data_IF_694381958892
#
_entry.id   IF_694381958892
#
_cell.length_a   1.000
_cell.length_b   1.000
_cell.length_c   1.000
_cell.angle_alpha   90.00
_cell.angle_beta   90.00
_cell.angle_gamma   90.00
#
_symmetry.space_group_name_H-M   'P 1'
#
loop_
_entity.id
_entity.type
_entity.pdbx_description
1 polymer ?
#
# COMPACT_ATOMS: atom_id res chain seq x y z
N UNK A 1 22.58 14.78 19.69
CA UNK A 1 21.58 13.81 18.79
C UNK A 1 20.25 14.53 17.63
N UNK A 2 20.70 16.05 17.49
CA UNK A 2 19.85 16.60 16.76
C UNK A 2 18.20 17.17 17.80
N UNK A 3 18.57 16.67 19.10
CA UNK A 3 17.27 16.97 19.91
C UNK A 3 18.05 17.23 20.84
N UNK A 4 17.77 18.74 21.19
CA UNK A 4 18.99 19.40 22.52
C UNK A 4 18.82 18.82 24.06
N UNK A 5 17.49 18.32 24.13
CA UNK A 5 16.76 17.34 25.62
C UNK A 5 17.57 16.36 25.93
N UNK A 6 17.30 15.32 24.47
CA UNK A 6 18.45 14.51 24.72
C UNK A 6 19.90 14.19 25.23
N UNK A 7 20.34 15.86 24.31
CA UNK A 7 22.08 15.60 24.75
C UNK A 7 22.13 16.34 25.99
N UNK A 8 21.06 16.81 26.42
CA UNK A 8 20.79 17.43 28.26
C UNK A 8 21.27 16.21 29.15
N UNK A 9 19.87 15.30 29.07
CA UNK A 9 19.98 13.76 29.45
C UNK A 9 21.67 13.26 28.81
N UNK A 10 22.26 13.40 28.00
CA UNK A 10 23.63 12.41 28.41
C UNK A 10 24.79 13.54 28.43
N UNK A 11 24.35 14.47 28.77
CA UNK A 11 25.35 15.54 29.67
C UNK A 11 25.74 14.66 31.18
N UNK A 12 24.48 14.39 31.87
CA UNK A 12 24.80 13.65 33.24
C UNK A 12 24.09 12.93 33.31
N UNK A 13 24.41 11.41 33.47
CA UNK A 13 24.07 10.38 33.11
C UNK A 13 23.58 10.07 34.64
N UNK A 14 22.21 9.90 34.38
CA UNK A 14 21.06 8.95 35.69
C UNK A 14 20.68 8.07 35.91
N UNK A 15 20.76 7.22 36.84
CA UNK A 15 19.30 6.12 36.83
C UNK A 15 18.34 6.45 36.27
N UNK A 16 18.10 5.34 35.04
CA UNK A 16 16.70 5.58 35.02
C UNK A 16 15.66 4.58 34.93
N UNK A 17 13.91 4.66 34.99
CA UNK A 17 13.19 3.41 35.63
C UNK A 17 12.60 3.75 34.15
N UNK A 18 12.59 2.82 33.91
CA UNK A 18 11.41 2.44 32.57
C UNK A 18 10.57 1.64 33.26
N UNK A 19 9.49 2.37 33.37
CA UNK A 19 7.77 1.15 33.32
C UNK A 19 7.54 0.32 32.33
N UNK A 20 7.51 -0.46 31.84
CA UNK A 20 6.75 -1.18 30.50
C UNK A 20 5.43 -2.17 31.37
N UNK A 21 4.70 -1.86 30.37
CA UNK A 21 3.02 -2.67 30.19
C UNK A 21 3.17 -3.51 29.12
N UNK A 22 3.40 -4.69 29.30
CA UNK A 22 3.22 -5.93 28.40
C UNK A 22 1.30 -5.77 28.14
N UNK A 23 1.07 -4.87 27.02
CA UNK A 23 -0.01 -5.36 26.32
C UNK A 23 -0.83 -6.85 25.38
N UNK A 24 0.27 -7.43 24.80
CA UNK A 24 0.28 -8.48 24.28
C UNK A 24 1.07 -9.20 23.65
N UNK A 25 1.23 -10.77 23.83
CA UNK A 25 2.37 -11.37 23.05
C UNK A 25 1.49 -12.50 22.37
N UNK A 26 2.19 -12.39 20.99
CA UNK A 26 1.64 -12.99 20.29
C UNK A 26 3.10 -14.20 19.97
N UNK A 27 2.64 -15.40 18.94
CA UNK A 27 2.83 -16.86 19.05
C UNK A 27 4.13 -16.53 18.76
N UNK A 28 5.48 -16.97 18.93
CA UNK A 28 6.98 -16.85 18.85
C UNK A 28 6.97 -16.97 17.24
N UNK A 29 6.26 -18.05 16.30
CA UNK A 29 6.17 -18.30 14.71
C UNK A 29 5.25 -16.81 14.33
N UNK A 30 4.37 -16.45 14.64
CA UNK A 30 3.04 -15.54 14.20
C UNK A 30 3.93 -14.03 13.95
N UNK A 31 5.38 -14.02 14.28
CA UNK A 31 6.07 -13.06 14.10
C UNK A 31 6.16 -13.01 12.89
N UNK A 32 4.86 -11.42 12.05
CA UNK A 32 5.10 -10.97 10.87
C UNK A 32 6.05 -10.01 10.64
N UNK A 33 7.06 -10.07 10.30
CA UNK A 33 8.37 -9.37 9.91
C UNK A 33 7.87 -7.55 9.47
N UNK A 34 7.49 -6.40 10.26
CA UNK A 34 6.76 -5.34 9.74
C UNK A 34 7.78 -5.15 8.42
N UNK A 35 6.74 -4.64 7.33
CA UNK A 35 7.40 -4.46 5.85
C UNK A 35 8.75 -3.35 5.96
N UNK A 36 8.85 -2.26 7.30
CA UNK A 36 10.47 -1.81 7.24
C UNK A 36 11.39 -2.56 7.32
N UNK A 37 11.19 -3.78 8.66
CA UNK A 37 12.32 -4.37 8.73
C UNK A 37 12.15 -5.58 7.27
N UNK A 38 11.93 -5.60 6.55
CA UNK A 38 12.03 -6.44 5.47
C UNK A 38 13.26 -6.22 4.15
N UNK A 39 14.36 -6.99 3.57
CA UNK A 39 15.00 -6.78 2.91
C UNK A 39 13.77 -6.49 1.42
N UNK A 40 14.87 -5.20 0.73
CA UNK A 40 13.79 -5.30 -0.83
C UNK A 40 13.47 -6.76 -1.63
N UNK A 41 14.72 -7.83 -1.85
CA UNK A 41 13.92 -9.01 -2.15
C UNK A 41 12.85 -9.60 -1.40
N UNK A 42 13.13 -9.76 -0.16
CA UNK A 42 12.10 -10.25 0.75
C UNK A 42 10.45 -9.84 0.63
N UNK A 43 10.47 -8.50 0.24
CA UNK A 43 9.30 -7.60 -0.27
C UNK A 43 8.97 -8.05 -1.57
N UNK A 44 10.06 -7.76 -2.69
CA UNK A 44 9.35 -8.28 -4.22
C UNK A 44 8.90 -9.66 -4.52
N UNK A 45 9.49 -10.70 -3.25
CA UNK A 45 9.01 -11.91 -2.96
C UNK A 45 7.99 -12.11 -2.60
N UNK A 46 7.21 -11.58 -1.90
CA UNK A 46 6.04 -11.10 -1.07
C UNK A 46 5.19 -10.82 -1.93
N UNK A 47 5.25 -9.96 -2.84
CA UNK A 47 4.03 -9.29 -3.61
C UNK A 47 3.29 -10.52 -4.96
N UNK A 48 3.87 -11.30 -5.34
CA UNK A 48 3.51 -12.37 -5.89
C UNK A 48 2.11 -12.87 -5.21
N UNK A 49 2.15 -13.27 -3.77
CA UNK A 49 1.96 -14.16 -2.88
C UNK A 49 0.43 -13.46 -2.48
N UNK A 50 0.63 -11.83 -2.35
CA UNK A 50 -0.14 -11.36 -1.69
C UNK A 50 -1.27 -11.22 -3.05
N UNK A 51 -1.33 -11.02 -4.17
CA UNK A 51 -1.55 -10.85 -5.56
C UNK A 51 -2.32 -11.88 -5.57
N UNK A 52 -2.10 -13.06 -5.69
CA UNK A 52 -2.68 -14.85 -6.15
C UNK A 52 -3.59 -14.28 -4.93
N UNK A 53 -3.37 -14.61 -3.31
CA UNK A 53 -4.37 -14.27 -2.17
C UNK A 53 -5.63 -13.30 -2.47
N UNK A 54 -4.82 -11.96 -2.66
CA UNK A 54 -6.37 -11.57 -3.62
C UNK A 54 -6.93 -11.27 -4.41
N UNK A 55 -6.53 -12.41 -5.35
CA UNK A 55 -7.26 -12.79 -6.90
C UNK A 55 -8.29 -13.79 -6.23
N UNK A 56 -7.69 -14.58 -5.59
CA UNK A 56 -8.48 -16.07 -4.82
C UNK A 56 -9.89 -15.05 -3.80
N UNK A 57 -9.54 -14.32 -2.96
CA UNK A 57 -10.32 -14.10 -2.27
C UNK A 57 -11.47 -12.92 -3.03
N UNK A 58 -11.38 -12.26 -4.40
CA UNK A 58 -12.04 -11.91 -5.58
C UNK A 58 -12.98 -13.20 -5.79
N UNK A 59 -12.19 -14.13 -6.27
CA UNK A 59 -13.29 -15.46 -6.67
C UNK A 59 -14.37 -15.96 -5.59
N UNK A 60 -14.06 -15.77 -4.30
CA UNK A 60 -14.86 -15.71 -3.25
C UNK A 60 -15.84 -15.40 -2.92
N UNK A 61 -15.88 -13.61 -3.44
CA UNK A 61 -16.55 -12.14 -3.09
C UNK A 61 -16.09 -11.63 -1.96
N UNK A 62 -14.92 -11.67 -1.79
CA UNK A 62 -14.36 -11.01 -0.42
C UNK A 62 -13.87 -10.09 -0.96
N UNK A 63 -14.69 -9.00 -1.04
CA UNK A 63 -13.61 -7.83 -1.87
C UNK A 63 -13.07 -6.77 -0.49
N UNK A 64 -13.57 -6.77 0.68
CA UNK A 64 -12.72 -6.13 1.29
C UNK A 64 -11.23 -7.10 2.20
N UNK A 65 -11.84 -8.07 1.91
CA UNK A 65 -10.50 -8.86 2.32
C UNK A 65 -9.40 -8.92 1.29
N UNK A 66 -9.82 -8.82 0.16
CA UNK A 66 -8.87 -9.04 -1.29
C UNK A 66 -8.49 -7.19 -1.60
N UNK A 67 -8.93 -6.37 -1.19
CA UNK A 67 -8.60 -5.28 -1.01
C UNK A 67 -7.57 -4.75 -0.38
N UNK A 68 -7.41 -5.64 0.95
CA UNK A 68 -6.53 -5.50 1.96
C UNK A 68 -5.15 -6.35 1.55
N UNK A 69 -5.44 -7.07 0.76
CA UNK A 69 -4.42 -8.18 0.15
C UNK A 69 -3.45 -7.10 -0.82
N UNK A 70 -4.19 -6.55 -2.00
CA UNK A 70 -3.85 -5.68 -2.75
C UNK A 70 -2.65 -4.01 -2.56
N UNK A 71 -3.63 -3.18 -1.12
CA UNK A 71 -3.40 -2.18 -0.52
C UNK A 71 -1.73 -2.72 0.12
N UNK A 72 -1.65 -4.19 0.62
CA UNK A 72 -0.76 -4.38 1.48
C UNK A 72 0.74 -4.55 0.39
N UNK A 73 0.11 -5.33 -0.96
CA UNK A 73 1.32 -5.49 -2.20
C UNK A 73 1.88 -4.10 -2.48
N UNK A 74 0.68 -3.41 -3.06
CA UNK A 74 0.92 -1.75 -3.21
C UNK A 74 1.82 -1.41 -2.24
N UNK A 75 1.56 -1.25 -1.24
CA UNK A 75 2.33 -0.65 -0.32
C UNK A 75 4.26 -1.13 -0.17
N UNK A 76 4.52 -2.36 0.11
CA UNK A 76 5.37 -3.20 -0.33
C UNK A 76 6.39 -2.53 -1.67
N UNK A 77 5.46 -2.56 -2.49
CA UNK A 77 6.02 -2.00 -3.85
C UNK A 77 6.95 -0.19 -3.58
N UNK A 78 5.55 0.61 -3.20
CA UNK A 78 6.08 1.86 -3.05
C UNK A 78 7.24 1.86 -1.90
N UNK A 79 6.85 1.56 -0.58
CA UNK A 79 8.62 1.16 -0.47
C UNK A 79 9.82 0.91 -1.01
N UNK A 80 9.67 0.10 -2.30
CA UNK A 80 10.66 -0.34 -3.08
C UNK A 80 11.26 0.91 -3.54
N UNK A 81 10.31 1.18 -4.30
CA UNK A 81 10.10 2.63 -5.27
C UNK A 81 10.85 3.78 -4.43
N UNK A 82 10.19 4.09 -3.44
CA UNK A 82 11.13 5.07 -2.71
C UNK A 82 12.22 5.20 -2.58
N UNK A 83 13.11 4.02 -2.38
CA UNK A 83 14.34 4.21 -2.71
C UNK A 83 15.48 3.92 -3.72
N UNK A 84 14.53 4.01 -4.90
CA UNK A 84 15.13 4.77 -6.44
C UNK A 84 14.83 5.24 -6.72
N UNK A 85 15.73 5.59 -8.09
CA UNK A 85 15.97 6.96 -8.55
C UNK A 85 14.98 7.22 -9.63
N UNK A 86 14.20 8.63 -9.06
CA UNK A 86 13.05 8.78 -10.41
C UNK A 86 13.53 8.70 -11.80
N UNK A 87 13.01 8.11 -12.48
CA UNK A 87 13.14 7.87 -14.14
C UNK A 87 13.91 6.68 -14.55
N UNK A 88 14.54 6.21 -13.30
CA UNK A 88 15.45 4.71 -13.44
C UNK A 88 14.59 3.49 -13.97
N UNK A 89 15.03 2.98 -14.73
CA UNK A 89 14.88 1.65 -14.86
C UNK A 89 14.07 0.90 -14.07
N UNK A 90 14.78 0.42 -13.08
CA UNK A 90 14.08 0.16 -11.77
C UNK A 90 12.82 0.74 -11.15
N UNK A 91 13.04 2.00 -11.00
CA UNK A 91 11.83 3.07 -10.05
C UNK A 91 10.54 3.00 -11.62
N UNK A 92 10.42 2.58 -12.56
CA UNK A 92 9.52 2.49 -13.69
C UNK A 92 9.16 1.30 -13.68
N UNK A 93 9.90 0.62 -13.40
CA UNK A 93 9.43 -1.32 -13.87
C UNK A 93 8.55 -1.73 -12.40
N UNK A 94 9.13 -0.94 -11.42
CA UNK A 94 8.25 -1.02 -10.19
C UNK A 94 7.03 -0.41 -9.86
N UNK A 95 6.79 0.92 -10.53
CA UNK A 95 5.64 1.46 -10.83
C UNK A 95 4.48 0.75 -11.90
N UNK A 96 5.02 -0.09 -12.76
CA UNK A 96 4.50 -0.70 -14.10
C UNK A 96 3.84 -2.14 -13.05
N UNK A 97 5.03 -2.67 -12.08
CA UNK A 97 4.14 -3.58 -11.14
C UNK A 97 2.98 -2.85 -10.11
N UNK A 98 3.05 -1.88 -9.56
CA UNK A 98 2.31 -1.12 -8.79
C UNK A 98 0.84 -1.14 -9.71
N UNK A 99 0.52 -0.85 -10.92
CA UNK A 99 -0.75 -0.42 -11.69
C UNK A 99 -1.60 -1.72 -11.26
N UNK A 100 -1.36 -2.68 -12.06
CA UNK A 100 -2.13 -3.66 -11.91
C UNK A 100 -2.58 -3.94 -10.66
N UNK A 101 -2.38 -3.96 -9.49
CA UNK A 101 -2.76 -4.11 -8.10
C UNK A 101 -3.35 -2.79 -7.82
N UNK A 102 -3.19 -1.66 -8.28
CA UNK A 102 -4.23 -0.43 -7.70
C UNK A 102 -5.51 -1.01 -8.98
N UNK A 103 -5.39 -1.15 -9.77
CA UNK A 103 -6.46 -1.55 -10.58
C UNK A 103 -7.63 -2.77 -10.19
N UNK A 104 -6.82 -3.80 -9.71
CA UNK A 104 -7.56 -4.86 -8.72
C UNK A 104 -8.27 -3.93 -7.06
N UNK A 105 -7.55 -3.42 -6.57
CA UNK A 105 -7.77 -2.63 -5.41
C UNK A 105 -9.27 -1.64 -5.57
N UNK A 106 -9.08 -0.76 -6.94
CA UNK A 106 -10.44 -0.15 -7.47
C UNK A 106 -11.40 -1.29 -7.86
N UNK A 107 -11.39 -2.28 -8.17
CA UNK A 107 -12.29 -3.15 -8.62
C UNK A 107 -13.02 -3.63 -7.62
N UNK A 108 -11.88 -3.81 -6.27
CA UNK A 108 -12.56 -4.61 -5.00
C UNK A 108 -13.47 -2.99 -4.46
N UNK A 109 -13.31 -1.84 -4.34
CA UNK A 109 -13.50 -0.65 -3.87
C UNK A 109 -15.16 -0.40 -5.06
N UNK A 110 -15.12 -0.95 -5.85
CA UNK A 110 -16.14 -0.63 -7.15
C UNK A 110 -17.61 -1.51 -6.61
N UNK A 111 -17.10 -2.77 -6.30
CA UNK A 111 -17.60 -4.00 -6.15
C UNK A 111 -18.45 -3.74 -4.20
N UNK A 112 -17.72 -2.94 -3.78
CA UNK A 112 -17.52 -2.40 -2.20
C UNK A 112 -18.35 -1.08 -2.56
N UNK A 113 -18.66 -0.84 -3.71
CA UNK A 113 -20.03 0.88 -3.76
C UNK A 113 -18.94 2.31 -2.85
N UNK A 114 -17.66 1.80 -2.98
CA UNK A 114 -16.97 2.86 -2.20
C UNK A 114 -16.12 3.62 -3.35
N UNK A 115 -17.30 4.87 -4.14
CA UNK A 115 -16.84 4.99 -5.08
C UNK A 115 -15.78 6.25 -5.03
N UNK A 116 -15.77 7.10 -4.28
CA UNK A 116 -15.02 8.29 -3.99
C UNK A 116 -13.44 7.75 -3.93
N UNK A 117 -12.92 6.42 -2.93
CA UNK A 117 -11.86 5.79 -3.32
C UNK A 117 -11.65 5.53 -4.75
N UNK A 118 -12.34 5.07 -5.73
CA UNK A 118 -11.85 4.76 -7.10
C UNK A 118 -11.54 5.77 -7.83
N UNK A 119 -12.32 7.19 -7.98
CA UNK A 119 -12.01 8.62 -8.04
C UNK A 119 -10.75 8.77 -7.96
N UNK A 120 -10.26 8.72 -6.31
CA UNK A 120 -8.94 9.19 -5.75
C UNK A 120 -8.06 8.42 -6.45
N UNK A 121 -7.85 7.21 -6.52
CA UNK A 121 -6.59 6.51 -6.69
C UNK A 121 -6.62 6.00 -8.67
N UNK A 122 -8.00 6.56 -9.07
CA UNK A 122 -7.68 6.25 -10.68
C UNK A 122 -7.48 7.96 -11.22
N UNK A 123 -7.28 8.72 -10.46
CA UNK A 123 -6.81 10.01 -10.59
C UNK A 123 -5.47 10.05 -10.66
N UNK A 124 -5.03 9.74 -9.71
CA UNK A 124 -3.15 9.81 -9.29
C UNK A 124 -2.81 8.93 -10.27
N UNK A 125 -3.39 7.71 -10.59
CA UNK A 125 -2.77 6.65 -11.14
C UNK A 125 -2.81 7.08 -12.95
N UNK A 126 -3.93 7.50 -13.32
CA UNK A 126 -3.51 8.48 -14.65
C UNK A 126 -2.99 10.12 -14.97
N UNK A 127 -2.53 10.31 -14.13
CA UNK A 127 -1.52 11.49 -13.86
C UNK A 127 0.04 10.98 -14.44
N UNK A 128 0.10 9.56 -13.53
CA UNK A 128 1.12 8.86 -13.99
C UNK A 128 0.65 8.13 -15.51
N UNK A 129 0.09 6.92 -15.50
CA UNK A 129 -0.03 6.09 -16.78
C UNK A 129 -1.31 6.89 -17.42
N UNK A 130 -1.20 7.71 -18.42
CA UNK A 130 -1.89 7.81 -19.62
C UNK A 130 -2.63 7.07 -20.45
N UNK A 131 -1.92 5.66 -20.40
CA UNK A 131 -2.27 4.93 -21.27
C UNK A 131 -2.96 3.71 -20.42
N UNK A 132 -3.76 3.70 -19.81
CA UNK A 132 -4.47 3.25 -18.71
C UNK A 132 -5.64 2.76 -18.77
N UNK A 133 -5.99 2.09 -20.11
CA UNK A 133 -7.53 2.01 -20.21
C UNK A 133 -8.31 2.01 -19.34
N UNK A 134 -8.11 0.71 -18.83
CA UNK A 134 -8.95 -0.03 -17.44
C UNK A 134 -9.05 1.11 -16.70
N UNK A 135 -7.85 2.00 -15.92
CA UNK A 135 -8.05 3.17 -15.31
C UNK A 135 -9.32 4.18 -15.36
N UNK A 136 -8.86 4.53 -16.84
CA UNK A 136 -10.23 5.29 -17.03
C UNK A 136 -12.11 4.77 -17.21
N UNK A 137 -11.65 3.51 -17.29
CA UNK A 137 -12.36 2.71 -17.30
C UNK A 137 -13.87 2.86 -16.28
N UNK A 138 -12.60 2.45 -15.27
CA UNK A 138 -13.18 2.24 -13.44
C UNK A 138 -13.57 3.34 -12.55
N UNK A 139 -12.71 5.00 -13.56
CA UNK A 139 -12.98 5.94 -12.83
C UNK A 139 -14.37 6.66 -13.41
N UNK A 140 -14.82 6.20 -14.71
CA UNK A 140 -15.68 6.66 -15.49
C UNK A 140 -17.08 5.80 -14.73
N UNK A 141 -16.54 4.81 -14.61
CA UNK A 141 -17.97 3.87 -13.47
C UNK A 141 -18.15 3.92 -12.61
N UNK A 142 -17.10 4.82 -11.49
CA UNK A 142 -17.32 5.61 -10.23
C UNK A 142 -17.90 6.90 -10.18
N UNK A 143 -17.32 7.85 -11.41
CA UNK A 143 -18.19 9.00 -11.43
C UNK A 143 -19.76 8.68 -11.91
N UNK A 144 -20.16 8.15 -12.71
CA UNK A 144 -21.65 7.43 -13.07
C UNK A 144 -22.11 7.03 -12.13
N UNK A 145 -21.72 6.34 -11.07
CA UNK A 145 -22.44 6.06 -9.97
C UNK A 145 -22.28 7.12 -8.83
N UNK A 146 -22.06 8.21 -9.08
CA UNK A 146 -22.09 9.61 -8.13
C UNK A 146 -22.79 10.79 -8.46
N UNK A 147 -23.70 10.25 -9.86
CA UNK A 147 -24.31 11.21 -10.84
C UNK A 147 -23.11 12.43 -11.52
N UNK A 148 -21.95 12.04 -11.56
CA UNK A 148 -21.12 13.22 -12.03
C UNK A 148 -21.08 12.83 -13.60
N UNK A 149 -21.69 13.30 -13.71
CA UNK A 149 -22.12 12.81 -15.46
C UNK A 149 -20.62 13.53 -16.51
N UNK A 150 -20.68 14.97 -16.16
CA UNK A 150 -19.43 15.65 -16.90
C UNK A 150 -18.26 14.84 -17.17
N UNK A 151 -17.72 14.32 -15.55
CA UNK A 151 -16.85 13.93 -15.56
C UNK A 151 -16.44 11.91 -15.70
N UNK A 152 -17.29 11.46 -16.24
CA UNK A 152 -18.01 10.10 -16.18
C UNK A 152 -17.45 9.89 -17.72
#
# INVERSE_FOLDING_TARGET
TGFPELDEIMRTPQPLIFIMELLQVGDPLSYHRESWMMEKDEKLQKVPVLHMQGNALVRQKQFREAASKYKEAVLLLKTVQSREMPGDVDYINLGRMIVPLELNYCQCMLELEEYYEVIEHTTELLEKHKDCVKGYYKRAKAHAAVWNEKEA
#
